data_IF_569955749428
#
_entry.id   IF_569955749428
#
_cell.length_a   1.000
_cell.length_b   1.000
_cell.length_c   1.000
_cell.angle_alpha   90.00
_cell.angle_beta   90.00
_cell.angle_gamma   90.00
#
_symmetry.space_group_name_H-M   'P 1'
#
loop_
_entity.id
_entity.type
_entity.pdbx_description
1 polymer ?
#
# COMPACT_ATOMS: atom_id res chain seq x y z
N UNK A 1 -3.95 5.95 -5.34
CA UNK A 1 -2.64 6.50 -5.45
C UNK A 1 -1.65 5.62 -5.30
N UNK A 2 -0.96 5.29 -4.74
CA UNK A 2 0.12 5.69 -4.62
C UNK A 2 0.80 4.02 -5.06
N UNK A 3 -0.26 2.99 -4.58
CA UNK A 3 0.67 1.51 -4.37
C UNK A 3 0.51 1.47 -5.67
N UNK A 4 0.10 1.60 -6.83
CA UNK A 4 -0.05 1.12 -8.00
C UNK A 4 1.21 1.51 -9.04
N UNK A 5 1.89 3.04 -8.39
CA UNK A 5 2.89 3.18 -9.09
C UNK A 5 4.03 2.54 -8.39
N UNK A 6 4.50 1.82 -7.16
CA UNK A 6 5.13 0.90 -7.34
C UNK A 6 5.03 -0.45 -7.09
N UNK A 7 3.90 -0.77 -7.21
CA UNK A 7 3.53 -2.49 -6.98
C UNK A 7 2.63 -2.51 -7.81
N UNK A 8 2.70 -3.48 -8.84
CA UNK A 8 1.84 -4.38 -9.56
C UNK A 8 0.78 -5.32 -9.28
N UNK A 9 1.39 -5.70 -8.33
CA UNK A 9 0.60 -6.72 -7.78
C UNK A 9 0.97 -6.50 -6.02
N UNK A 10 0.12 -6.97 -5.50
CA UNK A 10 0.10 -7.00 -3.68
C UNK A 10 -0.31 -8.40 -3.24
N UNK A 11 0.80 -8.03 -1.79
CA UNK A 11 0.42 -9.71 -0.93
C UNK A 11 -0.76 -9.04 -0.58
N UNK A 12 -1.47 -10.39 0.68
CA UNK A 12 -2.33 -10.48 1.10
C UNK A 12 -2.76 -9.55 2.65
N UNK A 13 -1.25 -8.70 2.98
CA UNK A 13 -1.36 -8.04 3.94
C UNK A 13 -0.78 -6.77 3.62
N UNK A 14 -1.46 -5.95 4.17
CA UNK A 14 -1.07 -4.58 4.52
C UNK A 14 -0.81 -4.03 6.10
N UNK A 15 -0.11 -3.39 6.31
CA UNK A 15 0.61 -3.22 7.66
C UNK A 15 0.55 -1.40 7.99
N UNK A 16 -0.48 -1.20 8.94
CA UNK A 16 -0.87 -0.16 9.77
C UNK A 16 -0.71 0.74 10.18
N UNK A 17 0.15 1.32 10.90
CA UNK A 17 0.61 2.19 11.93
C UNK A 17 0.12 3.67 12.18
N UNK A 18 -0.58 3.55 13.60
CA UNK A 18 -0.84 4.84 13.97
C UNK A 18 -0.03 5.54 14.59
N UNK A 19 0.09 6.87 14.20
CA UNK A 19 0.91 7.78 15.06
C UNK A 19 0.24 8.86 15.15
N UNK A 20 1.10 10.02 16.04
CA UNK A 20 0.12 10.75 16.28
C UNK A 20 -0.44 11.94 15.33
N UNK A 21 0.36 11.73 14.27
CA UNK A 21 0.01 12.75 13.60
C UNK A 21 0.16 12.24 11.89
N UNK A 22 -0.97 11.25 11.79
CA UNK A 22 -1.09 10.58 10.51
C UNK A 22 -0.79 8.87 10.85
N UNK A 23 -0.94 8.23 9.90
CA UNK A 23 -0.63 6.78 9.53
C UNK A 23 0.08 6.57 8.60
N UNK A 24 0.88 5.48 9.00
CA UNK A 24 2.02 5.07 8.13
C UNK A 24 1.68 3.66 7.48
N UNK A 25 1.83 3.03 6.20
CA UNK A 25 1.23 2.43 5.31
C UNK A 25 2.54 1.27 5.07
N UNK A 26 2.60 -0.05 5.19
CA UNK A 26 3.80 -0.74 4.38
C UNK A 26 2.97 -1.71 3.68
N UNK A 27 3.36 -1.73 2.28
CA UNK A 27 2.49 -2.89 1.34
C UNK A 27 3.66 -3.65 0.58
N UNK A 28 3.54 -4.95 0.63
CA UNK A 28 4.51 -5.74 0.11
C UNK A 28 4.10 -6.10 -1.53
N UNK A 29 4.79 -6.35 -2.01
CA UNK A 29 4.29 -7.38 -3.60
C UNK A 29 5.37 -8.00 -4.52
N UNK A 30 5.40 -7.56 -5.62
CA UNK A 30 5.93 -6.91 -6.36
C UNK A 30 5.62 -6.31 -7.78
N UNK A 31 7.02 -5.47 -8.13
CA UNK A 31 7.06 -4.58 -8.65
C UNK A 31 6.50 -4.63 -10.39
N UNK A 32 6.88 -3.92 -11.33
CA UNK A 32 6.59 -4.43 -12.92
C UNK A 32 7.20 -5.51 -13.82
N UNK A 33 8.52 -5.02 -12.84
CA UNK A 33 9.89 -5.94 -13.41
C UNK A 33 9.55 -7.43 -12.57
N UNK A 34 8.78 -7.74 -11.80
CA UNK A 34 8.43 -9.08 -11.33
C UNK A 34 9.45 -8.80 -9.82
N UNK A 35 9.87 -8.08 -9.86
CA UNK A 35 11.19 -7.98 -8.70
C UNK A 35 9.89 -7.72 -7.27
N UNK A 36 10.39 -8.17 -6.16
CA UNK A 36 9.58 -8.55 -4.62
C UNK A 36 9.99 -6.54 -4.24
N UNK A 37 9.03 -6.03 -3.98
CA UNK A 37 9.37 -4.73 -3.36
C UNK A 37 8.03 -4.23 -2.32
N UNK A 38 8.78 -3.35 -2.04
CA UNK A 38 7.26 -2.62 -1.04
C UNK A 38 7.43 -1.19 -0.85
N UNK A 39 6.05 -0.53 -0.75
CA UNK A 39 5.88 0.56 -0.57
C UNK A 39 5.10 0.66 0.28
N UNK A 40 5.78 2.16 1.08
CA UNK A 40 5.79 2.92 2.50
C UNK A 40 4.73 4.34 2.17
N UNK A 41 4.32 4.09 2.81
CA UNK A 41 3.32 5.27 2.78
C UNK A 41 2.75 6.14 3.80
N UNK A 42 2.84 7.28 3.25
CA UNK A 42 2.56 8.08 5.11
C UNK A 42 1.61 8.98 4.78
N UNK A 43 0.07 8.86 5.25
CA UNK A 43 -1.16 9.15 5.63
C UNK A 43 -1.43 10.09 6.32
N UNK A 44 -1.79 11.51 6.17
CA UNK A 44 -1.34 12.41 6.93
C UNK A 44 -3.31 12.84 7.64
N UNK A 45 -4.59 12.02 7.16
CA UNK A 45 -5.63 11.92 7.80
C UNK A 45 -5.68 10.53 7.02
N UNK A 46 -7.64 10.14 8.30
CA UNK A 46 -7.82 9.13 7.73
C UNK A 46 -8.41 9.11 6.32
N UNK A 47 -8.95 10.01 5.53
CA UNK A 47 -9.42 10.37 4.90
C UNK A 47 -8.51 9.52 3.29
N UNK A 48 -7.20 9.99 3.59
CA UNK A 48 -6.20 9.34 2.42
C UNK A 48 -5.54 7.95 3.24
N UNK A 49 -5.87 7.52 4.05
CA UNK A 49 -6.30 6.24 4.86
C UNK A 49 -6.72 5.19 3.72
N UNK A 50 -8.35 5.84 4.08
CA UNK A 50 -9.13 4.85 3.13
C UNK A 50 -9.41 4.93 1.87
N UNK A 51 -8.81 5.55 1.04
CA UNK A 51 -8.21 5.89 -0.07
C UNK A 51 -7.29 4.92 -0.49
N UNK A 52 -6.24 4.61 0.22
CA UNK A 52 -5.55 3.49 0.11
C UNK A 52 -5.61 2.47 0.06
N UNK A 53 -6.08 1.98 0.87
CA UNK A 53 -6.96 0.94 1.76
C UNK A 53 -7.80 0.64 0.14
N UNK A 54 -8.68 1.42 -0.32
CA UNK A 54 -9.95 1.31 -1.40
C UNK A 54 -8.52 0.55 -2.40
N UNK A 55 -7.42 1.13 -2.82
CA UNK A 55 -6.47 1.10 -4.12
C UNK A 55 -5.85 -0.48 -3.70
N UNK A 56 -5.20 -0.81 -2.26
CA UNK A 56 -4.83 -1.67 -2.09
C UNK A 56 -5.66 -3.00 -2.63
N UNK A 57 -6.95 -2.79 -1.97
CA UNK A 57 -8.43 -3.60 -2.00
C UNK A 57 -8.59 -4.54 -3.32
N UNK A 58 -8.47 -3.57 -4.52
CA UNK A 58 -8.54 -3.52 -6.24
C UNK A 58 -7.56 -4.09 -6.43
N UNK A 59 -6.38 -3.95 -6.03
CA UNK A 59 -4.74 -4.34 -6.84
C UNK A 59 -4.97 -6.04 -6.59
N UNK A 60 -4.78 -6.55 -7.76
CA UNK A 60 -4.36 -7.93 -7.89
C UNK A 60 -2.65 -8.68 -6.86
N UNK A 61 -3.46 -9.84 -6.34
CA UNK A 61 -2.89 -10.58 -5.46
C UNK A 61 -1.45 -10.87 -6.26
N UNK A 62 -0.50 -11.23 -5.29
CA UNK A 62 0.72 -11.73 -5.71
C UNK A 62 0.71 -12.87 -6.24
N UNK A 63 0.42 -13.94 -5.92
CA UNK A 63 0.61 -15.13 -6.05
C UNK A 63 -0.84 -15.66 -6.62
#
# INVERSE_FOLDING_TARGET
MKIKEKLTKVDEEMTITKYDNGYFVNVSGVNEDDDWSSAKILCLNFADLLELVSEFDKLPKRD
#
